data_IF_298016522167
#
_entry.id   IF_298016522167
#
_cell.length_a   1.000
_cell.length_b   1.000
_cell.length_c   1.000
_cell.angle_alpha   90.00
_cell.angle_beta   90.00
_cell.angle_gamma   90.00
#
_symmetry.space_group_name_H-M   'P 1'
#
loop_
_entity.id
_entity.type
_entity.pdbx_description
1 polymer ?
#
# COMPACT_ATOMS: atom_id res chain seq x y z
N UNK A 1 -23.31 -11.73 -5.84
CA UNK A 1 -22.98 -11.91 -6.92
C UNK A 1 -23.61 -12.74 -7.61
N UNK A 2 -23.87 -12.74 -9.05
CA UNK A 2 -24.19 -13.75 -9.82
C UNK A 2 -22.77 -15.24 -10.25
N UNK A 3 -23.30 -15.90 -10.55
CA UNK A 3 -21.99 -17.18 -10.64
C UNK A 3 -21.40 -16.35 -12.06
N UNK A 4 -21.96 -15.75 -12.80
CA UNK A 4 -20.98 -14.91 -14.39
C UNK A 4 -19.97 -13.79 -13.34
N UNK A 5 -20.34 -12.94 -12.63
CA UNK A 5 -19.85 -11.94 -12.28
C UNK A 5 -19.11 -12.39 -10.89
N UNK A 6 -19.28 -14.06 -10.64
CA UNK A 6 -17.86 -14.53 -9.17
C UNK A 6 -16.23 -14.78 -10.59
N UNK A 7 -17.25 -15.01 -11.87
CA UNK A 7 -16.09 -15.96 -12.52
C UNK A 7 -14.95 -14.41 -13.09
N UNK A 8 -15.30 -13.35 -13.30
CA UNK A 8 -15.25 -12.17 -13.59
C UNK A 8 -14.21 -12.11 -12.60
N UNK A 9 -14.64 -11.48 -11.46
CA UNK A 9 -14.35 -10.89 -9.81
C UNK A 9 -12.98 -11.68 -9.44
N UNK A 10 -12.84 -12.97 -9.26
CA UNK A 10 -12.40 -13.95 -8.75
C UNK A 10 -11.16 -14.34 -8.98
N UNK A 11 -10.86 -14.28 -10.60
CA UNK A 11 -9.13 -14.08 -11.20
C UNK A 11 -9.05 -12.76 -10.57
N UNK A 12 -9.39 -11.69 -11.38
CA UNK A 12 -9.01 -10.00 -10.92
C UNK A 12 -8.75 -9.83 -9.83
N UNK A 13 -9.42 -10.35 -8.70
CA UNK A 13 -8.92 -10.09 -7.03
C UNK A 13 -7.58 -11.01 -6.64
N UNK A 14 -7.47 -12.35 -7.46
CA UNK A 14 -5.98 -12.64 -7.12
C UNK A 14 -4.84 -12.40 -8.07
N UNK A 15 -4.88 -11.87 -8.93
CA UNK A 15 -4.04 -11.25 -9.77
C UNK A 15 -3.69 -9.93 -8.91
N UNK A 16 -4.55 -8.61 -8.45
CA UNK A 16 -4.19 -8.05 -7.33
C UNK A 16 -3.70 -8.45 -6.34
N UNK A 17 -3.84 -9.35 -5.46
CA UNK A 17 -3.57 -10.02 -4.29
C UNK A 17 -2.33 -10.80 -4.58
N UNK A 18 -1.80 -11.22 -5.85
CA UNK A 18 -0.61 -11.76 -6.13
C UNK A 18 0.23 -10.68 -6.39
N UNK A 19 0.19 -9.62 -6.98
CA UNK A 19 0.83 -8.40 -7.11
C UNK A 19 0.77 -7.79 -5.51
N UNK A 20 0.66 -7.51 -4.95
CA UNK A 20 0.38 -6.91 -3.28
C UNK A 20 1.02 -7.69 -2.83
N UNK A 21 1.15 -9.22 -2.91
CA UNK A 21 2.06 -10.34 -2.20
C UNK A 21 3.57 -9.71 -2.59
N UNK A 22 3.95 -9.24 -3.97
CA UNK A 22 5.79 -9.21 -4.20
C UNK A 22 6.16 -8.02 -3.30
N UNK A 23 5.09 -7.53 -2.01
CA UNK A 23 5.66 -6.87 -0.80
C UNK A 23 6.06 -7.72 0.46
N UNK A 24 4.57 -7.61 0.76
CA UNK A 24 4.15 -7.95 1.82
C UNK A 24 4.87 -9.53 2.42
N UNK A 25 5.02 -10.70 1.52
CA UNK A 25 5.46 -11.92 1.38
C UNK A 25 7.24 -12.01 1.61
N UNK A 26 7.89 -10.42 0.92
CA UNK A 26 9.28 -10.11 1.29
C UNK A 26 9.68 -9.52 2.43
N UNK A 27 8.80 -8.42 2.58
CA UNK A 27 9.47 -8.15 4.43
C UNK A 27 9.62 -8.69 5.50
N UNK A 28 9.32 -9.83 5.94
CA UNK A 28 10.24 -10.20 6.99
C UNK A 28 11.04 -11.16 6.48
N UNK A 29 11.57 -11.15 5.13
CA UNK A 29 12.93 -11.49 4.18
C UNK A 29 13.80 -10.26 4.71
N UNK A 30 13.67 -9.17 5.11
CA UNK A 30 14.30 -8.23 4.77
C UNK A 30 15.57 -8.49 5.70
N UNK A 31 15.86 -8.50 7.07
CA UNK A 31 16.78 -8.62 7.72
C UNK A 31 17.47 -10.60 7.49
N UNK A 32 17.02 -11.25 6.98
CA UNK A 32 17.75 -12.48 6.19
C UNK A 32 18.56 -12.03 5.46
N UNK A 33 18.13 -11.22 4.19
CA UNK A 33 18.71 -11.30 3.14
C UNK A 33 19.99 -9.67 3.67
N UNK A 34 19.80 -9.29 4.63
CA UNK A 34 20.95 -8.41 5.05
C UNK A 34 22.09 -9.06 5.67
N UNK A 35 21.67 -10.25 6.46
CA UNK A 35 22.72 -11.27 6.85
C UNK A 35 23.22 -12.05 5.88
N UNK A 36 22.70 -12.41 5.16
CA UNK A 36 23.36 -13.47 3.91
C UNK A 36 24.03 -13.00 3.10
N UNK A 37 23.77 -11.05 2.48
CA UNK A 37 24.59 -10.51 1.59
C UNK A 37 25.43 -9.72 2.42
N UNK A 38 25.68 -9.68 3.80
CA UNK A 38 26.43 -8.60 4.83
C UNK A 38 26.55 -7.28 4.35
N UNK A 39 25.31 -6.68 4.24
CA UNK A 39 25.01 -5.32 3.90
C UNK A 39 24.14 -4.51 4.64
N UNK A 40 25.05 -3.69 4.68
CA UNK A 40 23.85 -2.33 5.80
C UNK A 40 22.82 -2.52 5.87
N UNK A 41 21.93 -2.21 6.92
CA UNK A 41 20.46 -2.19 6.99
C UNK A 41 19.53 -1.12 5.97
N UNK A 42 20.46 -0.23 6.25
CA UNK A 42 20.55 1.37 4.58
C UNK A 42 20.33 0.19 3.59
N UNK A 43 21.05 -0.23 3.02
CA UNK A 43 20.88 -1.20 1.69
C UNK A 43 19.76 -2.36 1.82
N UNK A 44 19.79 -2.81 3.05
CA UNK A 44 18.39 -3.92 2.87
C UNK A 44 16.96 -3.00 2.75
N UNK A 45 16.96 -1.97 3.68
CA UNK A 45 16.22 -1.42 3.20
C UNK A 45 15.72 -0.80 1.74
N UNK A 46 16.83 -0.05 1.29
CA UNK A 46 16.65 0.53 -0.08
C UNK A 46 16.09 -0.93 -0.92
N UNK A 47 15.92 -2.35 -1.05
CA UNK A 47 15.63 -3.16 -1.40
C UNK A 47 13.32 -2.73 -1.53
N UNK A 48 13.24 -2.35 -0.30
CA UNK A 48 11.83 -2.18 -0.48
C UNK A 48 11.74 -0.77 -0.81
N UNK A 49 12.31 0.13 -0.58
CA UNK A 49 12.12 1.65 -0.70
C UNK A 49 12.19 1.57 -2.38
N UNK A 50 12.90 0.84 -3.06
CA UNK A 50 13.42 0.97 -4.68
C UNK A 50 12.05 0.22 -5.53
N UNK A 51 11.06 -0.83 -4.90
CA UNK A 51 9.92 -1.30 -5.24
C UNK A 51 9.14 -0.48 -4.70
N UNK A 52 8.96 0.90 -3.67
CA UNK A 52 7.51 1.11 -3.43
C UNK A 52 7.25 2.81 -4.64
N UNK A 53 9.03 2.96 -5.14
CA UNK A 53 9.21 3.67 -6.33
C UNK A 53 8.97 3.17 -7.40
N UNK A 54 9.09 1.88 -7.83
CA UNK A 54 9.00 1.59 -8.94
C UNK A 54 7.27 1.49 -9.08
N UNK A 55 6.69 1.18 -8.35
CA UNK A 55 4.88 0.92 -7.73
C UNK A 55 4.43 2.24 -7.92
N UNK A 56 4.95 3.23 -7.14
CA UNK A 56 4.91 4.64 -7.59
C UNK A 56 4.38 5.58 -8.92
N UNK A 57 5.93 4.89 -9.69
CA UNK A 57 5.83 5.57 -11.32
C UNK A 57 5.18 4.44 -11.90
N UNK A 58 4.35 3.18 -11.63
CA UNK A 58 3.32 2.32 -11.97
C UNK A 58 2.10 3.27 -12.70
N UNK A 59 1.74 3.76 -11.23
CA UNK A 59 0.32 4.17 -10.94
C UNK A 59 0.00 5.54 -11.96
N UNK A 60 1.40 6.25 -12.50
CA UNK A 60 1.13 6.80 -14.22
C UNK A 60 1.28 6.25 -15.46
N UNK A 61 2.22 5.03 -15.59
CA UNK A 61 3.06 4.56 -16.68
C UNK A 61 1.48 3.24 -16.98
N UNK A 62 0.58 2.62 -16.11
CA UNK A 62 -0.40 1.78 -16.31
C UNK A 62 -1.76 2.38 -16.52
N UNK A 63 -2.03 3.59 -15.91
CA UNK A 63 -2.99 4.69 -16.33
C UNK A 63 -2.91 5.38 -17.51
N UNK A 64 -1.94 5.51 -18.42
CA UNK A 64 -1.52 6.17 -19.18
C UNK A 64 -1.85 4.61 -20.82
N UNK A 65 -1.27 3.73 -20.04
CA UNK A 65 -1.04 2.38 -21.07
C UNK A 65 -2.16 1.82 -21.14
N UNK A 66 -3.13 2.09 -19.96
CA UNK A 66 -4.60 1.07 -20.28
C UNK A 66 -5.68 1.59 -21.52
N UNK A 67 -5.34 2.86 -21.38
CA UNK A 67 -6.13 3.84 -22.72
C UNK A 67 -5.58 2.96 -24.13
N UNK A 68 -4.45 3.17 -23.98
CA UNK A 68 -3.40 2.85 -25.20
C UNK A 68 -3.77 1.46 -25.90
N UNK A 69 -3.40 0.43 -25.13
CA UNK A 69 -3.14 -0.88 -25.19
C UNK A 69 -4.46 -1.64 -24.44
N UNK A 70 -5.28 -1.19 -24.28
CA UNK A 70 -6.06 -1.86 -23.56
C UNK A 70 -5.98 -2.79 -22.22
N UNK A 71 -6.92 -3.38 -21.58
CA UNK A 71 -6.78 -4.29 -20.56
C UNK A 71 -6.33 -5.52 -20.56
N UNK A 72 -6.24 -6.30 -21.23
CA UNK A 72 -6.23 -7.61 -21.18
C UNK A 72 -4.31 -7.50 -21.89
N UNK A 73 -4.09 -6.56 -22.79
CA UNK A 73 -2.35 -6.40 -22.84
C UNK A 73 -1.73 -5.61 -21.59
N UNK A 74 -2.31 -4.53 -20.56
CA UNK A 74 -1.93 -4.67 -20.01
C UNK A 74 -1.57 -5.48 -18.72
N UNK A 75 -2.47 -5.94 -18.61
CA UNK A 75 -2.39 -7.26 -16.90
C UNK A 75 -1.61 -8.20 -17.87
N UNK A 76 -1.31 -8.91 -18.96
CA UNK A 76 -0.43 -9.51 -19.77
C UNK A 76 0.73 -9.31 -19.27
N UNK A 77 0.82 -8.01 -19.93
CA UNK A 77 2.57 -7.34 -19.69
C UNK A 77 2.90 -7.26 -17.79
N UNK A 78 2.18 -6.64 -17.80
CA UNK A 78 2.03 -6.52 -16.03
C UNK A 78 2.70 -7.82 -15.13
N UNK A 79 1.53 -8.65 -15.71
CA UNK A 79 2.33 -10.01 -15.22
C UNK A 79 2.94 -10.99 -15.30
N UNK A 80 3.15 -10.51 -16.65
CA UNK A 80 4.54 -11.38 -17.42
C UNK A 80 6.08 -10.64 -16.65
N UNK A 81 6.07 -9.20 -16.86
CA UNK A 81 6.90 -8.53 -15.68
C UNK A 81 7.03 -9.11 -14.44
N UNK A 82 6.00 -9.44 -13.87
CA UNK A 82 6.19 -9.94 -12.43
C UNK A 82 7.51 -10.84 -12.40
N UNK A 83 6.60 -11.72 -13.35
CA UNK A 83 6.59 -13.30 -13.07
C UNK A 83 8.92 -13.28 -13.29
N UNK A 84 8.98 -12.21 -14.68
CA UNK A 84 10.29 -12.01 -14.81
C UNK A 84 11.32 -11.72 -13.91
N UNK A 85 10.45 -10.37 -13.43
CA UNK A 85 11.44 -9.81 -12.55
C UNK A 85 11.20 -10.44 -10.83
N UNK A 86 10.71 -11.20 -10.89
CA UNK A 86 10.28 -12.05 -9.50
C UNK A 86 11.94 -13.06 -9.80
N UNK A 87 11.82 -13.86 -10.60
CA UNK A 87 12.74 -14.98 -11.37
C UNK A 87 14.24 -14.28 -11.09
N UNK A 88 14.49 -13.63 -11.77
CA UNK A 88 15.31 -12.06 -11.85
C UNK A 88 16.09 -11.96 -10.08
N UNK A 89 14.93 -11.25 -9.45
CA UNK A 89 15.28 -11.12 -8.00
C UNK A 89 15.91 -12.29 -7.28
N UNK A 90 15.76 -13.76 -7.32
CA UNK A 90 15.99 -14.73 -7.21
C UNK A 90 17.01 -14.71 -7.39
N UNK A 91 17.88 -14.88 -8.58
CA UNK A 91 18.99 -15.02 -9.27
C UNK A 91 19.62 -13.91 -8.90
N UNK A 92 20.06 -12.99 -8.33
CA UNK A 92 20.53 -11.86 -8.18
C UNK A 92 21.99 -12.14 -7.04
N UNK A 93 23.22 -11.96 -7.72
CA UNK A 93 24.07 -12.11 -6.87
C UNK A 93 24.72 -11.33 -6.07
N UNK A 94 24.27 -9.35 -6.65
CA UNK A 94 24.38 -8.62 -5.84
C UNK A 94 23.62 -7.32 -5.43
N UNK A 95 23.65 -6.98 -4.63
CA UNK A 95 22.97 -5.57 -4.43
C UNK A 95 22.38 -4.74 -5.54
N UNK A 96 23.00 -4.48 -6.30
CA UNK A 96 22.98 -3.45 -7.26
C UNK A 96 21.95 -4.41 -8.50
N UNK A 97 22.48 -5.11 -8.67
CA UNK A 97 21.13 -6.26 -9.27
C UNK A 97 19.77 -6.19 -8.83
N UNK A 98 19.64 -6.94 -7.80
CA UNK A 98 18.51 -6.74 -7.37
C UNK A 98 17.64 -5.39 -6.63
N UNK A 99 18.39 -4.65 -6.88
CA UNK A 99 17.74 -3.37 -6.67
C UNK A 99 17.10 -2.63 -7.68
N UNK A 100 17.92 -3.01 -8.54
CA UNK A 100 17.07 -3.28 -10.85
C UNK A 100 16.24 -3.74 -10.66
N UNK A 101 16.22 -5.13 -10.26
CA UNK A 101 15.04 -5.87 -10.23
C UNK A 101 13.65 -5.75 -9.59
N UNK A 102 14.32 -5.28 -8.20
CA UNK A 102 13.18 -4.95 -7.66
C UNK A 102 12.39 -3.41 -8.06
N UNK A 103 13.11 -2.35 -8.57
CA UNK A 103 12.26 -1.55 -9.16
C UNK A 103 11.64 -1.99 -10.26
N UNK A 104 12.04 -2.69 -11.29
CA UNK A 104 11.06 -3.19 -12.44
C UNK A 104 9.80 -4.24 -11.91
N UNK A 105 9.97 -4.75 -10.77
CA UNK A 105 9.13 -5.73 -10.48
C UNK A 105 8.12 -4.76 -9.53
N UNK A 106 8.22 -3.87 -8.93
CA UNK A 106 7.29 -2.97 -8.20
C UNK A 106 6.60 -1.96 -9.69
N UNK A 107 7.37 -1.86 -10.98
CA UNK A 107 6.51 -1.26 -12.41
C UNK A 107 5.30 -2.01 -12.25
N UNK A 108 6.00 -3.59 -12.82
CA UNK A 108 5.11 -4.14 -13.41
C UNK A 108 4.01 -4.80 -12.55
N UNK A 109 4.13 -4.64 -11.12
CA UNK A 109 3.03 -5.35 -10.00
C UNK A 109 1.70 -4.04 -9.92
N UNK A 110 1.70 -2.99 -10.76
CA UNK A 110 1.11 -1.99 -10.37
C UNK A 110 0.16 -2.34 -11.49
N UNK A 111 0.34 -2.79 -12.43
CA UNK A 111 -0.88 -3.31 -13.68
C UNK A 111 -2.12 -3.80 -13.11
N UNK A 112 -1.90 -4.65 -11.73
CA UNK A 112 -3.13 -5.28 -11.40
C UNK A 112 -3.60 -4.24 -10.79
N UNK A 113 -3.32 -3.68 -9.82
CA UNK A 113 -3.82 -2.86 -9.38
C UNK A 113 -4.89 -1.33 -10.07
N UNK A 114 -4.12 -1.57 -10.74
CA UNK A 114 -5.26 0.01 -11.83
C UNK A 114 -5.98 -0.61 -12.89
N UNK A 115 -5.60 -2.17 -13.10
CA UNK A 115 -6.69 -3.00 -14.66
C UNK A 115 -8.08 -3.52 -13.82
N UNK A 116 -7.91 -4.26 -12.47
CA UNK A 116 -8.76 -4.67 -12.03
C UNK A 116 -9.88 -3.96 -11.84
N UNK A 117 -9.65 -3.12 -11.22
CA UNK A 117 -11.19 -2.39 -10.52
C UNK A 117 -11.36 -1.59 -12.26
N UNK A 118 -10.58 -1.17 -12.96
CA UNK A 118 -10.92 -1.16 -14.29
C UNK A 118 -12.19 -1.62 -15.09
N UNK A 119 -11.56 -2.89 -15.06
CA UNK A 119 -12.08 -4.00 -15.60
C UNK A 119 -13.51 -4.43 -15.14
N UNK A 120 -13.33 -4.53 -13.71
CA UNK A 120 -14.49 -4.56 -12.86
C UNK A 120 -15.70 -3.07 -13.17
N UNK A 121 -15.21 -2.19 -13.43
CA UNK A 121 -16.56 -0.90 -13.26
C UNK A 121 -17.07 -0.97 -15.13
N UNK A 122 -16.00 -1.57 -15.73
CA UNK A 122 -17.03 -1.48 -17.21
C UNK A 122 -17.41 -2.73 -17.51
N UNK A 123 -17.17 -3.96 -16.84
CA UNK A 123 -17.99 -5.16 -17.39
C UNK A 123 -18.88 -5.84 -16.73
N UNK A 124 -19.46 -5.22 -15.23
CA UNK A 124 -20.46 -5.32 -14.24
C UNK A 124 -21.54 -3.77 -14.34
N UNK A 125 -22.49 -4.17 -13.90
CA UNK A 125 -23.49 -3.37 -13.65
C UNK A 125 -24.21 -3.09 -12.00
N UNK A 126 -24.15 -1.99 -11.99
CA UNK A 126 -25.34 -1.74 -10.61
C UNK A 126 -24.66 -2.69 -9.01
N UNK A 127 -25.07 -3.44 -8.87
CA UNK A 127 -24.97 -3.80 -7.24
C UNK A 127 -23.75 -4.70 -7.49
N UNK A 128 -23.47 -5.48 -8.68
CA UNK A 128 -22.47 -6.66 -8.89
C UNK A 128 -21.07 -6.09 -8.95
N UNK A 129 -21.07 -4.33 -9.46
CA UNK A 129 -20.15 -3.52 -9.86
C UNK A 129 -19.53 -3.15 -8.14
N UNK A 130 -20.39 -2.92 -7.51
CA UNK A 130 -20.27 -2.99 -6.41
C UNK A 130 -19.51 -4.15 -5.26
N UNK A 131 -20.32 -5.00 -5.36
CA UNK A 131 -19.83 -6.07 -4.75
C UNK A 131 -18.13 -6.50 -5.29
N UNK A 132 -17.90 -6.43 -6.52
CA UNK A 132 -16.87 -6.55 -7.41
C UNK A 132 -15.89 -5.94 -7.34
N UNK A 133 -16.23 -4.40 -7.00
CA UNK A 133 -14.90 -3.85 -6.83
C UNK A 133 -14.50 -3.93 -5.14
N UNK A 134 -15.68 -4.01 -4.21
CA UNK A 134 -15.74 -4.51 -2.38
C UNK A 134 -14.96 -5.86 -2.49
N UNK A 135 -14.74 -6.85 -3.33
CA UNK A 135 -14.07 -8.50 -2.89
C UNK A 135 -12.80 -7.90 -3.42
N UNK A 136 -12.30 -7.06 -4.71
CA UNK A 136 -10.93 -6.70 -4.64
C UNK A 136 -10.45 -5.97 -3.48
N UNK A 137 -11.18 -5.15 -3.50
CA UNK A 137 -10.34 -4.13 -1.91
C UNK A 137 -10.59 -5.31 -0.24
N UNK A 138 -11.37 -6.24 -0.69
CA UNK A 138 -11.13 -7.22 0.49
C UNK A 138 -10.00 -7.99 0.58
N UNK A 139 -9.19 -8.53 -0.87
CA UNK A 139 -8.12 -9.08 -0.92
C UNK A 139 -7.03 -8.25 -0.45
N UNK A 140 -7.26 -6.87 -0.94
CA UNK A 140 -6.19 -6.00 -0.62
C UNK A 140 -6.69 -5.78 0.69
N UNK A 141 -6.64 -5.58 1.60
CA UNK A 141 -6.99 -5.60 3.09
C UNK A 141 -6.55 -6.68 4.00
N UNK A 142 -6.34 -8.13 3.73
CA UNK A 142 -6.39 -9.14 3.96
C UNK A 142 -4.87 -9.66 3.78
N UNK A 143 -4.06 -9.43 2.27
CA UNK A 143 -2.75 -9.45 1.84
C UNK A 143 -1.82 -9.06 3.04
N UNK A 144 -2.01 -7.64 3.50
CA UNK A 144 -0.79 -7.65 4.44
C UNK A 144 -1.09 -8.46 6.12
N UNK A 145 -2.15 -9.04 6.09
CA UNK A 145 -1.87 -9.85 7.27
C UNK A 145 -1.52 -11.18 6.99
N UNK A 146 -2.06 -11.85 5.60
CA UNK A 146 -1.65 -13.31 4.86
C UNK A 146 -0.05 -13.25 4.54
N UNK A 147 0.44 -12.19 3.69
CA UNK A 147 1.99 -12.14 3.24
C UNK A 147 2.53 -12.52 4.00
N UNK A 148 2.74 -11.32 5.49
CA UNK A 148 4.03 -11.45 6.34
C UNK A 148 4.10 -13.02 7.29
N UNK A 149 2.63 -13.23 7.61
CA UNK A 149 2.66 -14.93 7.98
C UNK A 149 2.99 -15.83 6.67
N UNK A 150 2.67 -15.77 5.66
CA UNK A 150 3.69 -16.69 4.82
C UNK A 150 4.58 -16.61 4.14
N UNK A 151 5.30 -15.48 4.16
CA UNK A 151 6.69 -15.20 4.15
C UNK A 151 7.58 -15.91 5.35
N UNK A 152 6.93 -15.30 6.35
CA UNK A 152 7.10 -15.86 7.97
C UNK A 152 7.81 -17.36 7.89
N UNK A 153 6.32 -17.92 7.18
CA UNK A 153 6.29 -19.73 7.23
C UNK A 153 7.69 -20.49 6.14
N UNK A 154 7.56 -19.57 4.91
CA UNK A 154 8.42 -19.91 4.02
C UNK A 154 9.97 -19.96 4.79
N UNK A 155 10.31 -18.76 5.35
CA UNK A 155 11.36 -18.54 5.53
C UNK A 155 11.98 -19.62 6.72
N UNK A 156 11.23 -20.28 7.50
CA UNK A 156 11.31 -21.43 7.40
C UNK A 156 12.07 -22.37 7.45
N UNK A 157 11.77 -22.91 5.75
CA UNK A 157 12.15 -23.72 4.46
C UNK A 157 13.18 -23.43 4.01
N UNK A 158 12.82 -22.21 3.58
CA UNK A 158 13.46 -21.67 2.26
C UNK A 158 14.54 -20.05 2.68
N UNK A 159 15.46 -20.02 1.63
CA UNK A 159 15.83 -18.71 1.90
C UNK A 159 15.17 -17.47 1.36
N UNK A 160 15.74 -16.01 1.43
CA UNK A 160 14.83 -15.00 1.53
C UNK A 160 14.66 -15.37 -0.66
N UNK A 161 15.35 -15.96 -1.33
CA UNK A 161 15.20 -16.27 -2.72
C UNK A 161 14.19 -16.69 -2.71
N UNK A 162 13.60 -17.68 -2.00
CA UNK A 162 13.11 -18.61 -1.69
C UNK A 162 10.94 -17.91 -2.03
N UNK A 163 10.86 -16.52 -1.29
CA UNK A 163 9.67 -16.03 -1.14
C UNK A 163 9.54 -15.36 -2.59
N UNK A 164 10.98 -14.95 -3.69
CA UNK A 164 10.49 -14.27 -4.97
C UNK A 164 10.57 -15.76 -6.04
N UNK A 165 10.70 -16.73 -5.46
CA UNK A 165 10.25 -18.28 -6.55
C UNK A 165 8.99 -18.17 -6.41
N UNK A 166 8.39 -18.25 -4.88
CA UNK A 166 7.26 -18.40 -4.73
C UNK A 166 6.16 -17.30 -5.37
N UNK A 167 6.62 -16.16 -5.10
CA UNK A 167 5.84 -15.20 -5.98
C UNK A 167 5.83 -15.22 -7.85
N UNK A 168 6.91 -15.72 -8.07
CA UNK A 168 6.64 -16.32 -9.86
C UNK A 168 6.01 -17.44 -10.04
N UNK A 169 6.03 -18.14 -9.27
CA UNK A 169 4.93 -19.31 -9.41
C UNK A 169 3.54 -18.92 -9.13
N UNK A 170 3.23 -18.48 -8.18
CA UNK A 170 1.91 -18.16 -7.86
C UNK A 170 1.03 -16.49 -9.29
N UNK A 171 2.14 -15.67 -9.68
CA UNK A 171 2.02 -15.08 -10.90
C UNK A 171 1.60 -16.16 -12.29
N UNK A 172 2.61 -17.06 -12.27
CA UNK A 172 2.43 -18.21 -13.54
C UNK A 172 1.38 -18.70 -13.49
N UNK A 173 0.46 -19.01 -12.45
CA UNK A 173 -0.21 -19.56 -12.01
C UNK A 173 -1.62 -18.77 -12.41
N UNK A 174 -1.88 -17.31 -11.77
CA UNK A 174 -2.61 -16.60 -12.23
C UNK A 174 -2.78 -15.84 -13.57
N UNK A 175 -2.17 -16.11 -14.32
CA UNK A 175 -1.82 -15.45 -15.80
C UNK A 175 -2.68 -16.12 -16.70
N UNK A 176 -2.91 -17.00 -16.75
CA UNK A 176 -3.70 -17.79 -17.73
C UNK A 176 -5.49 -17.76 -17.55
N UNK A 177 -5.36 -17.68 -16.37
CA UNK A 177 -6.74 -17.73 -15.59
C UNK A 177 -7.42 -16.16 -15.87
N UNK A 178 -6.39 -15.06 -15.67
CA UNK A 178 -7.09 -13.79 -15.47
C UNK A 178 -6.90 -13.43 -16.94
N UNK A 179 -5.82 -13.63 -17.90
CA UNK A 179 -6.01 -13.81 -19.56
C UNK A 179 -6.92 -14.32 -20.20
N UNK A 180 -7.49 -15.32 -19.89
CA UNK A 180 -9.28 -15.59 -19.85
C UNK A 180 -10.33 -14.88 -19.72
N UNK A 181 -10.23 -13.50 -18.69
CA UNK A 181 -11.22 -12.95 -18.55
C UNK A 181 -10.98 -11.70 -18.67
N UNK A 182 -10.23 -11.45 -18.73
CA UNK A 182 -10.05 -10.10 -19.10
C UNK A 182 -10.53 -9.86 -20.57
N UNK A 183 -11.25 -8.61 -20.59
CA UNK A 183 -11.61 -8.34 -22.49
C UNK A 183 -10.54 -7.71 -23.35
N UNK A 184 -10.45 -7.87 -24.21
CA UNK A 184 -9.42 -6.80 -25.10
C UNK A 184 -9.55 -4.96 -25.05
N UNK A 185 -10.60 -4.68 -25.00
CA UNK A 185 -11.13 -3.62 -25.18
C UNK A 185 -11.92 -3.36 -24.01
N UNK A 186 -11.78 -2.32 -23.54
CA UNK A 186 -13.30 -1.63 -22.29
C UNK A 186 -14.15 -0.24 -22.80
N UNK A 187 -15.43 -1.11 -22.71
CA UNK A 187 -16.51 -0.26 -23.63
C UNK A 187 -16.22 0.89 -22.68
N UNK A 188 -16.53 1.91 -23.33
CA UNK A 188 -16.70 3.76 -22.46
C UNK A 188 -15.24 3.96 -22.43
N UNK A 189 -14.20 3.64 -22.48
CA UNK A 189 -13.11 4.64 -22.31
C UNK A 189 -13.30 5.94 -23.42
N UNK A 190 -13.49 6.90 -22.80
CA UNK A 190 -13.26 8.33 -23.73
C UNK A 190 -11.90 8.40 -23.81
N UNK A 191 -11.15 8.42 -25.19
CA UNK A 191 -9.84 9.02 -25.71
C UNK A 191 -9.81 10.13 -26.07
N UNK A 192 -11.18 11.01 -26.18
CA UNK A 192 -11.59 12.65 -26.73
C UNK A 192 -10.41 13.23 -26.19
N UNK A 193 -10.67 13.66 -24.36
CA UNK A 193 -10.04 14.28 -23.68
C UNK A 193 -8.59 14.42 -22.74
N UNK A 194 -7.74 14.86 -23.26
CA UNK A 194 -6.85 15.11 -22.23
C UNK A 194 -6.35 16.18 -21.25
N UNK A 195 -7.63 15.75 -20.16
CA UNK A 195 -7.53 17.07 -19.00
C UNK A 195 -5.82 16.71 -18.15
N UNK A 196 -5.57 17.36 -18.88
CA UNK A 196 -3.97 17.13 -17.99
C UNK A 196 -4.00 17.17 -16.30
N UNK A 197 -2.63 16.64 -16.07
CA UNK A 197 -2.62 15.87 -14.43
C UNK A 197 -2.51 17.67 -13.42
N UNK A 198 -2.37 18.88 -14.39
CA UNK A 198 -1.95 20.16 -13.77
C UNK A 198 -3.70 21.02 -13.51
N UNK A 199 -5.16 20.37 -13.84
CA UNK A 199 -6.11 20.71 -13.33
C UNK A 199 -6.59 19.94 -11.54
N UNK A 200 -5.96 18.98 -12.36
CA UNK A 200 -6.19 17.79 -10.71
C UNK A 200 -4.98 18.60 -9.43
N UNK A 201 -3.72 18.75 -9.71
CA UNK A 201 -2.86 19.20 -8.99
C UNK A 201 -3.11 20.76 -8.45
N UNK A 202 -3.71 21.51 -9.37
CA UNK A 202 -4.59 23.18 -9.35
C UNK A 202 -5.31 23.15 -7.93
N UNK A 203 -6.05 21.99 -7.57
CA UNK A 203 -7.51 22.03 -6.81
C UNK A 203 -6.29 22.19 -5.84
N UNK A 204 -6.39 23.22 -4.82
CA UNK A 204 -5.76 23.15 -3.39
C UNK A 204 -6.16 22.37 -2.27
N UNK A 205 -7.42 22.05 -1.97
CA UNK A 205 -8.23 21.26 -1.43
C UNK A 205 -8.08 19.87 -1.78
N UNK A 206 -7.72 19.34 -3.08
CA UNK A 206 -7.32 17.82 -3.35
C UNK A 206 -5.72 17.50 -2.88
N UNK A 207 -4.98 18.67 -3.06
CA UNK A 207 -3.31 18.58 -2.43
C UNK A 207 -3.06 18.45 -1.37
N UNK A 208 -4.36 19.10 -0.36
CA UNK A 208 -3.63 19.96 0.77
C UNK A 208 -4.13 18.16 1.53
N UNK A 209 -5.73 17.57 1.25
CA UNK A 209 -6.45 16.76 1.51
C UNK A 209 -5.12 15.00 1.19
N UNK A 210 -4.47 14.86 0.25
CA UNK A 210 -4.27 13.95 -0.59
C UNK A 210 -2.53 13.79 -0.13
N UNK A 211 -1.86 15.17 0.05
CA UNK A 211 -0.35 14.92 0.72
C UNK A 211 -0.84 14.92 2.86
N UNK A 212 -2.10 14.72 2.95
CA UNK A 212 -1.44 14.69 4.27
C UNK A 212 -2.16 13.29 4.34
N UNK A 213 -2.78 12.87 3.45
CA UNK A 213 -3.39 11.11 3.64
C UNK A 213 -2.02 10.60 3.43
N UNK A 214 -0.87 10.91 2.15
CA UNK A 214 -0.11 10.31 1.92
C UNK A 214 0.94 10.54 2.97
N UNK A 215 0.86 11.54 3.93
CA UNK A 215 2.35 11.48 5.14
C UNK A 215 2.16 10.54 6.04
N UNK A 216 0.23 10.20 6.00
CA UNK A 216 0.13 9.57 7.08
C UNK A 216 0.08 7.60 6.58
N UNK A 217 0.04 7.43 5.46
CA UNK A 217 0.57 6.34 4.89
C UNK A 217 2.07 5.86 4.49
N UNK A 218 2.96 7.41 4.61
CA UNK A 218 3.96 7.22 4.72
C UNK A 218 4.43 6.99 5.96
N UNK A 219 3.95 6.69 7.19
CA UNK A 219 4.07 6.56 8.62
C UNK A 219 3.61 5.13 8.48
N UNK A 220 2.66 4.77 8.40
CA UNK A 220 1.90 3.46 7.81
C UNK A 220 3.11 2.20 7.39
N UNK A 221 3.73 2.51 6.34
CA UNK A 221 4.61 2.04 5.62
C UNK A 221 6.18 1.99 5.75
N UNK A 222 6.36 3.00 6.50
CA UNK A 222 7.65 3.07 7.18
C UNK A 222 7.64 2.54 8.27
N UNK A 223 6.73 2.22 9.02
CA UNK A 223 6.87 1.41 10.57
C UNK A 223 6.73 -0.07 9.19
N UNK A 224 5.58 -0.55 8.74
CA UNK A 224 5.20 -2.10 8.53
C UNK A 224 7.09 -2.39 7.77
N UNK A 225 7.26 -1.30 6.65
CA UNK A 225 8.82 -1.60 5.71
C UNK A 225 9.62 -2.34 7.53
N UNK A 226 9.69 -1.35 8.11
CA UNK A 226 10.99 -1.66 8.97
C UNK A 226 11.25 -2.22 10.25
N UNK A 227 9.37 -2.71 10.54
CA UNK A 227 9.11 -3.44 11.73
C UNK A 227 9.93 -5.03 11.92
N UNK A 228 10.30 -5.40 10.56
CA UNK A 228 10.98 -6.92 10.67
C UNK A 228 12.40 -6.32 11.55
N UNK A 229 13.26 -5.48 11.14
CA UNK A 229 14.66 -4.99 11.08
C UNK A 229 14.32 -4.42 12.66
N UNK A 230 13.31 -3.49 13.45
CA UNK A 230 13.29 -3.26 14.07
C UNK A 230 13.00 -4.32 15.40
N UNK A 231 12.17 -5.10 15.25
CA UNK A 231 11.97 -6.69 15.96
C UNK A 231 12.58 -7.42 16.54
N UNK A 232 13.55 -7.48 15.62
CA UNK A 232 14.80 -8.59 15.20
C UNK A 232 15.75 -7.67 15.84
N UNK A 233 16.30 -6.01 15.62
CA UNK A 233 16.88 -5.39 16.04
C UNK A 233 17.41 -5.09 17.90
N UNK A 234 15.90 -4.56 18.16
CA UNK A 234 15.41 -4.26 19.39
C UNK A 234 15.38 -5.21 20.31
N UNK A 235 14.56 -6.71 20.15
CA UNK A 235 13.82 -7.23 21.04
C UNK A 235 14.58 -8.83 20.17
N UNK A 236 15.50 -9.03 19.30
CA UNK A 236 16.12 -10.12 19.36
C UNK A 236 14.79 -11.25 18.32
N UNK A 237 13.49 -10.80 17.88
CA UNK A 237 12.23 -11.34 17.94
C UNK A 237 12.30 -11.50 16.05
N UNK A 238 12.45 -12.72 15.69
CA UNK A 238 12.25 -13.24 14.34
C UNK A 238 11.15 -13.12 13.55
N UNK A 239 10.91 -13.31 12.50
CA UNK A 239 9.55 -13.17 11.06
C UNK A 239 8.26 -13.68 11.94
N UNK A 240 7.85 -14.51 12.79
CA UNK A 240 7.13 -15.09 13.08
C UNK A 240 6.41 -13.54 14.23
N UNK A 241 7.40 -12.72 15.17
CA UNK A 241 6.57 -11.47 16.13
C UNK A 241 5.93 -10.23 14.91
N UNK A 242 6.76 -10.29 13.56
CA UNK A 242 6.57 -9.25 12.63
C UNK A 242 5.12 -10.13 12.10
N UNK A 243 4.74 -10.83 12.11
CA UNK A 243 3.46 -12.08 11.68
C UNK A 243 2.33 -11.67 12.44
N UNK A 244 2.55 -11.94 13.52
CA UNK A 244 1.58 -11.50 14.44
C UNK A 244 1.60 -10.17 14.98
N UNK A 245 2.16 -9.28 15.05
CA UNK A 245 2.10 -7.89 14.58
C UNK A 245 0.95 -7.39 13.43
N UNK A 246 1.31 -7.75 12.21
CA UNK A 246 0.80 -8.05 11.18
C UNK A 246 -0.83 -8.02 11.50
N UNK A 247 -1.14 -9.87 12.15
CA UNK A 247 -2.36 -9.67 12.06
C UNK A 247 -3.03 -9.31 12.78
N UNK A 248 -2.47 -8.52 14.10
CA UNK A 248 -3.16 -8.10 15.08
C UNK A 248 -3.34 -6.61 14.62
N UNK A 249 -3.02 -5.99 13.55
CA UNK A 249 -3.21 -4.71 13.15
C UNK A 249 -4.08 -4.41 12.16
N UNK A 250 -4.44 -5.28 11.32
CA UNK A 250 -5.11 -6.12 10.28
C UNK A 250 -6.33 -6.19 10.48
N UNK A 251 -6.61 -7.54 11.14
CA UNK A 251 -7.95 -7.17 12.19
C UNK A 251 -8.35 -6.26 13.18
N UNK A 252 -7.91 -5.17 13.45
CA UNK A 252 -7.77 -4.43 14.51
C UNK A 252 -8.34 -3.05 12.76
N UNK A 253 -8.01 -3.26 12.31
CA UNK A 253 -8.45 -2.43 10.81
C UNK A 253 -9.47 -2.81 10.10
N UNK A 254 -9.67 -3.75 10.34
CA UNK A 254 -10.96 -4.72 9.23
C UNK A 254 -12.04 -4.55 10.58
N UNK A 255 -11.98 -4.97 11.58
CA UNK A 255 -13.15 -4.38 12.64
C UNK A 255 -13.79 -2.98 12.54
N UNK A 256 -12.60 -1.76 13.25
CA UNK A 256 -12.99 -0.64 13.07
C UNK A 256 -13.58 -0.31 10.98
N UNK A 257 -12.75 -0.92 10.43
CA UNK A 257 -13.20 -0.14 9.12
C UNK A 257 -14.79 -0.62 8.67
N UNK A 258 -15.54 -1.68 9.16
CA UNK A 258 -16.77 -1.81 8.91
C UNK A 258 -18.05 -1.12 9.53
N UNK A 259 -17.14 -0.14 10.80
CA UNK A 259 -17.38 0.46 11.39
C UNK A 259 -17.89 2.30 10.93
N UNK A 260 -16.80 2.60 10.10
CA UNK A 260 -15.88 3.82 9.61
C UNK A 260 -16.99 5.04 9.13
N UNK A 261 -18.37 4.24 8.30
CA UNK A 261 -19.51 4.87 7.63
C UNK A 261 -20.25 5.53 8.67
N UNK A 262 -20.55 4.68 9.87
CA UNK A 262 -21.14 5.12 10.87
C UNK A 262 -20.75 6.31 11.68
N UNK A 263 -19.30 6.22 11.94
CA UNK A 263 -18.61 7.01 12.73
C UNK A 263 -18.63 8.05 11.85
N UNK A 264 -18.42 8.06 10.74
CA UNK A 264 -18.42 9.94 9.74
C UNK A 264 -19.54 10.01 9.69
N UNK A 265 -20.60 9.17 9.42
CA UNK A 265 -21.73 9.63 9.17
C UNK A 265 -22.27 10.27 10.59
N UNK A 266 -22.17 10.40 12.02
CA UNK A 266 -22.46 11.03 12.89
C UNK A 266 -21.24 12.25 13.06
N UNK A 267 -19.93 11.80 12.96
CA UNK A 267 -19.06 13.07 13.56
C UNK A 267 -19.02 13.78 12.13
N UNK A 268 -19.67 13.59 10.94
CA UNK A 268 -18.92 14.66 9.68
C UNK A 268 -17.43 13.94 8.85
N UNK A 269 -17.07 14.14 8.11
CA UNK A 269 -15.88 13.31 7.05
C UNK A 269 -14.80 14.85 8.24
N UNK A 270 -14.80 15.72 7.95
CA UNK A 270 -14.03 16.28 8.17
C UNK A 270 -13.32 16.48 9.85
N UNK A 271 -14.67 16.19 10.53
CA UNK A 271 -14.34 16.09 11.95
C UNK A 271 -13.57 14.55 12.28
N UNK A 272 -14.05 13.60 11.51
CA UNK A 272 -13.36 12.45 11.84
C UNK A 272 -11.80 12.42 11.22
N UNK A 273 -11.64 13.14 9.94
CA UNK A 273 -10.58 13.25 9.71
C UNK A 273 -9.40 13.91 10.43
N UNK A 274 -10.02 15.05 11.30
CA UNK A 274 -9.03 15.49 12.09
C UNK A 274 -8.75 14.79 13.87
N UNK A 275 -10.14 14.27 14.11
CA UNK A 275 -9.57 13.61 15.29
C UNK A 275 -8.72 12.61 15.10
N UNK A 276 -9.22 11.71 14.06
CA UNK A 276 -7.72 10.74 13.63
C UNK A 276 -6.89 11.40 13.59
N UNK A 277 -6.15 12.14 13.15
CA UNK A 277 -4.95 12.64 12.80
C UNK A 277 -4.35 13.09 14.40
N UNK A 278 -4.91 14.09 15.29
CA UNK A 278 -4.96 14.35 16.48
C UNK A 278 -4.66 12.86 17.56
N UNK A 279 -5.80 12.15 17.46
CA UNK A 279 -5.33 10.66 17.93
C UNK A 279 -4.14 9.59 17.52
N UNK A 280 -3.59 9.79 16.11
CA UNK A 280 -2.63 9.16 15.80
C UNK A 280 -1.49 9.85 16.56
N UNK A 281 -1.67 11.49 16.46
CA UNK A 281 -0.17 12.15 16.80
C UNK A 281 -0.04 11.44 18.41
N UNK A 282 -1.14 11.81 19.60
CA UNK A 282 -1.11 11.22 20.84
C UNK A 282 -0.64 9.80 20.77
N UNK A 283 -0.81 8.86 19.98
CA UNK A 283 -0.40 7.35 20.11
C UNK A 283 1.26 7.41 20.02
N UNK A 284 1.51 8.12 18.49
CA UNK A 284 3.17 8.30 18.48
C UNK A 284 3.73 8.73 19.64
N UNK A 285 3.24 9.71 19.91
CA UNK A 285 3.87 10.71 20.86
C UNK A 285 3.97 9.91 22.34
N UNK A 286 2.95 9.30 22.43
CA UNK A 286 3.23 8.11 23.45
C UNK A 286 3.79 7.15 23.71
N UNK A 287 3.89 6.24 22.35
CA UNK A 287 5.54 5.82 21.95
C UNK A 287 6.62 6.37 22.12
N UNK A 288 6.85 7.34 21.77
CA UNK A 288 8.19 8.39 22.17
C UNK A 288 8.84 8.19 23.40
N UNK A 289 7.52 8.64 24.47
CA UNK A 289 7.67 8.88 25.58
C UNK A 289 8.07 7.56 26.39
N UNK A 290 7.19 6.75 26.14
CA UNK A 290 7.22 5.31 26.77
C UNK A 290 8.66 4.56 26.47
N UNK A 291 8.94 5.18 24.92
CA UNK A 291 10.72 4.65 24.47
C UNK A 291 11.77 5.40 25.48
N UNK A 292 11.27 6.52 25.28
CA UNK A 292 12.64 7.30 26.18
C UNK A 292 12.59 6.91 28.04
N UNK A 293 11.54 6.47 28.33
CA UNK A 293 11.19 5.91 29.58
C UNK A 293 11.62 4.69 29.35
N UNK A 294 12.53 3.98 28.53
CA UNK A 294 12.82 2.33 29.00
C UNK A 294 11.58 1.64 28.92
N UNK A 295 10.37 1.63 28.69
CA UNK A 295 9.36 0.83 28.92
C UNK A 295 8.88 0.66 27.45
N UNK A 296 9.37 0.81 26.66
CA UNK A 296 9.41 0.14 25.50
C UNK A 296 9.56 -1.28 24.72
N UNK A 297 8.27 -2.46 25.00
CA UNK A 297 8.31 -3.74 25.12
C UNK A 297 7.23 -4.07 24.12
N UNK A 298 8.01 -5.45 23.20
CA UNK A 298 7.06 -6.36 22.17
C UNK A 298 5.48 -6.06 22.64
N UNK A 299 5.02 -6.04 24.02
CA UNK A 299 3.60 -6.28 24.12
C UNK A 299 3.33 -4.93 23.83
N UNK A 300 3.85 -3.58 24.20
CA UNK A 300 3.56 -2.36 23.67
C UNK A 300 2.93 -1.71 22.50
N UNK A 301 4.10 -2.55 21.68
CA UNK A 301 4.18 -2.35 20.15
C UNK A 301 2.73 -2.72 19.29
N UNK A 302 2.57 -4.00 20.15
CA UNK A 302 1.11 -4.75 19.78
C UNK A 302 -0.20 -3.60 19.90
N UNK A 303 -0.03 -3.20 21.07
CA UNK A 303 -1.39 -2.52 21.41
C UNK A 303 -1.08 -1.30 20.41
N UNK A 304 0.19 -0.32 20.35
CA UNK A 304 0.16 0.64 19.49
C UNK A 304 -0.33 0.52 18.04
N UNK A 305 0.20 -0.55 17.65
CA UNK A 305 -0.04 -0.91 16.08
C UNK A 305 -1.50 -1.11 15.76
N UNK A 306 -1.95 -1.96 16.93
CA UNK A 306 -3.19 -2.35 16.61
C UNK A 306 -4.07 -0.95 16.73
N UNK A 307 -3.76 -0.12 17.69
CA UNK A 307 -4.41 1.28 17.61
C UNK A 307 -4.18 2.06 16.65
N UNK A 308 -2.97 2.33 15.78
CA UNK A 308 -2.83 2.74 14.59
C UNK A 308 -3.86 2.66 13.83
N UNK A 309 -3.57 1.10 13.47
CA UNK A 309 -4.78 0.67 12.27
C UNK A 309 -5.92 0.99 12.48
N UNK A 310 -6.64 0.92 13.57
CA UNK A 310 -7.87 1.06 14.16
C UNK A 310 -8.47 2.48 13.61
N UNK A 311 -7.52 3.55 14.14
CA UNK A 311 -7.65 5.03 14.17
C UNK A 311 -7.84 5.19 12.24
N UNK A 312 -6.91 4.85 11.48
CA UNK A 312 -6.32 4.78 10.13
C UNK A 312 -7.78 4.06 9.38
N UNK A 313 -8.16 3.13 9.92
CA UNK A 313 -9.62 2.58 9.52
C UNK A 313 -10.98 3.78 9.40
N UNK A 314 -10.65 4.63 10.50
CA UNK A 314 -11.78 5.74 10.95
C UNK A 314 -11.10 7.08 9.90
N UNK A 315 -10.30 7.11 9.70
CA UNK A 315 -9.73 8.28 8.81
C UNK A 315 -9.48 8.51 8.07
N UNK A 316 -9.05 7.19 7.30
CA UNK A 316 -9.04 6.93 6.04
C UNK A 316 -9.79 7.43 4.67
N UNK A 317 -11.00 6.17 5.28
CA UNK A 317 -12.02 6.26 4.40
C UNK A 317 -12.97 7.40 3.75
N UNK A 318 -13.22 8.53 5.03
CA UNK A 318 -13.75 10.40 4.92
C UNK A 318 -12.57 11.16 4.06
N UNK A 319 -11.13 11.00 4.54
CA UNK A 319 -10.12 11.51 3.63
C UNK A 319 -9.90 10.83 2.43
N UNK A 320 -10.28 9.77 1.83
CA UNK A 320 -10.61 9.46 0.52
C UNK A 320 -11.65 10.35 -0.51
N UNK A 321 -12.65 9.89 0.43
CA UNK A 321 -14.29 10.63 0.27
C UNK A 321 -14.17 12.21 -0.39
N UNK A 322 -13.64 12.95 0.45
CA UNK A 322 -13.45 14.17 0.43
C UNK A 322 -12.41 14.77 -0.73
N UNK A 323 -11.43 13.84 -1.15
CA UNK A 323 -10.17 13.92 -2.00
C UNK A 323 -11.10 13.87 -3.34
N UNK A 324 -11.57 13.13 -3.54
CA UNK A 324 -11.66 12.31 -4.65
C UNK A 324 -13.37 12.99 -5.08
N UNK A 325 -13.73 13.85 -4.12
CA UNK A 325 -14.82 14.86 -4.39
C UNK A 325 -14.80 15.61 -5.64
N UNK A 326 -14.41 15.26 -6.67
CA UNK A 326 -14.22 16.12 -8.08
C UNK A 326 -14.96 15.85 -9.31
N UNK A 327 -15.05 16.38 -10.18
CA UNK A 327 -15.40 15.79 -11.82
C UNK A 327 -15.22 14.60 -12.24
N UNK A 328 -15.85 13.83 -12.47
CA UNK A 328 -15.96 12.57 -12.90
C UNK A 328 -14.61 12.31 -13.84
N UNK A 329 -14.48 13.37 -15.03
CA UNK A 329 -13.60 13.06 -15.82
C UNK A 329 -11.97 13.32 -15.13
N UNK A 330 -11.85 14.01 -14.09
CA UNK A 330 -10.45 13.82 -13.26
C UNK A 330 -10.55 12.84 -12.02
N UNK A 331 -11.30 12.06 -11.98
CA UNK A 331 -11.59 10.98 -10.60
C UNK A 331 -10.47 9.83 -11.16
N UNK A 332 -10.19 9.65 -12.25
CA UNK A 332 -9.24 8.22 -12.50
C UNK A 332 -7.29 9.19 -12.12
N UNK A 333 -7.37 10.20 -12.67
CA UNK A 333 -5.76 11.03 -12.86
C UNK A 333 -5.83 11.02 -10.78
N UNK A 334 -7.09 11.59 -10.52
CA UNK A 334 -6.88 11.92 -8.99
C UNK A 334 -6.43 10.67 -7.62
N UNK A 335 -6.90 9.87 -8.28
CA UNK A 335 -6.49 8.45 -7.71
C UNK A 335 -5.78 8.05 -8.12
N UNK A 336 -4.52 8.10 -9.36
CA UNK A 336 -3.44 7.89 -9.72
C UNK A 336 -2.54 8.74 -9.00
N UNK A 337 -2.91 9.88 -8.63
CA UNK A 337 -2.12 10.92 -7.93
C UNK A 337 -2.30 10.61 -6.62
N UNK A 338 -2.99 10.34 -5.55
CA UNK A 338 -2.89 10.11 -4.19
C UNK A 338 -2.26 8.73 -4.22
N UNK A 339 -2.33 7.49 -4.77
CA UNK A 339 -1.42 6.43 -4.88
C UNK A 339 -0.05 6.78 -5.26
N UNK A 340 0.51 7.70 -6.08
CA UNK A 340 1.65 7.98 -6.33
C UNK A 340 2.30 8.79 -5.18
N UNK A 341 1.44 9.25 -4.29
CA UNK A 341 1.99 10.49 -3.34
C UNK A 341 2.30 9.15 -1.99
N UNK A 342 0.89 8.35 -2.14
CA UNK A 342 1.69 7.67 -0.94
C UNK A 342 2.91 6.75 -0.85
N UNK A 343 2.95 6.45 -2.23
CA UNK A 343 3.81 5.37 -2.72
C UNK A 343 5.24 6.35 -2.37
N UNK A 344 5.63 7.36 -2.73
CA UNK A 344 6.71 8.49 -2.85
C UNK A 344 6.94 8.59 -1.21
N UNK A 345 5.70 8.53 -0.32
CA UNK A 345 6.34 8.95 1.15
C UNK A 345 6.03 7.35 1.44
N UNK A 346 5.89 6.28 1.40
CA UNK A 346 6.41 4.81 1.90
C UNK A 346 7.62 4.94 1.18
N UNK A 347 8.33 4.90 0.55
CA UNK A 347 9.53 4.85 -0.51
C UNK A 347 10.67 5.55 0.24
N UNK A 348 10.31 6.68 0.42
CA UNK A 348 11.38 8.00 1.48
C UNK A 348 10.91 7.81 3.13
N UNK A 349 10.03 7.49 3.60
CA UNK A 349 9.95 7.23 4.74
C UNK A 349 10.98 5.88 5.31
N UNK A 350 10.65 5.37 4.78
CA UNK A 350 11.28 3.39 4.55
C UNK A 350 12.63 4.36 4.98
N UNK A 351 13.05 4.86 3.88
CA UNK A 351 14.83 5.12 3.02
C UNK A 351 15.37 5.68 4.31
N UNK A 352 14.44 7.13 4.95
CA UNK A 352 14.94 7.79 5.65
C UNK A 352 15.22 7.38 7.32
N UNK A 353 14.07 6.66 7.43
CA UNK A 353 14.35 5.86 9.04
C UNK A 353 15.37 5.30 9.05
N UNK A 354 15.49 4.00 7.78
CA UNK A 354 16.80 3.10 7.88
C UNK A 354 18.20 3.15 8.71
N UNK A 355 18.98 4.30 8.50
CA UNK A 355 20.07 4.72 9.27
C UNK A 355 20.01 4.35 10.60
N UNK A 356 18.11 4.95 11.16
CA UNK A 356 18.36 4.76 12.65
C UNK A 356 17.91 3.16 13.34
N UNK A 357 17.78 2.83 12.43
CA UNK A 357 17.16 1.07 12.65
C UNK A 357 18.37 0.42 13.46
N UNK A 358 19.55 0.68 13.30
CA UNK A 358 20.86 -0.03 14.07
C UNK A 358 20.71 0.00 15.29
N UNK A 359 20.16 1.09 16.34
CA UNK A 359 20.11 0.90 17.39
C UNK A 359 19.24 -0.14 18.09
N UNK A 360 19.45 -0.41 19.53
CA UNK A 360 18.53 -1.01 20.21
C UNK A 360 16.88 -0.64 20.06
N UNK A 361 16.74 0.26 20.08
CA UNK A 361 15.91 1.23 20.50
C UNK A 361 14.48 1.36 19.28
N UNK A 362 13.44 1.83 19.79
CA UNK A 362 11.88 2.57 18.86
C UNK A 362 12.10 3.59 18.27
N UNK A 363 12.17 4.14 19.56
CA UNK A 363 13.01 5.76 19.76
C UNK A 363 12.69 6.06 18.10
N UNK A 364 13.57 6.48 17.20
CA UNK A 364 13.87 6.91 16.02
C UNK A 364 12.27 6.72 14.94
N UNK A 365 12.09 4.94 15.51
CA UNK A 365 10.68 4.97 14.59
C UNK A 365 9.33 5.55 15.37
N UNK A 366 9.22 5.74 16.47
CA UNK A 366 8.34 7.16 16.60
C UNK A 366 8.39 8.12 17.14
N UNK A 367 9.44 8.88 16.85
CA UNK A 367 9.61 10.08 16.49
C UNK A 367 9.48 10.16 15.37
N UNK A 368 9.77 9.25 14.01
CA UNK A 368 9.78 9.89 12.40
C UNK A 368 8.11 9.57 12.38
N UNK A 369 7.35 8.57 13.04
CA UNK A 369 5.85 8.71 12.80
C UNK A 369 5.42 9.88 13.35
N UNK A 370 6.04 10.14 14.03
CA UNK A 370 5.54 11.78 14.91
C UNK A 370 5.61 12.76 14.05
N UNK A 371 6.49 13.16 13.34
CA UNK A 371 6.91 13.81 12.62
C UNK A 371 5.76 13.46 11.60
N UNK A 372 5.85 12.80 10.60
CA UNK A 372 4.73 12.23 9.22
C UNK A 372 3.39 12.72 10.02
N UNK A 373 2.98 12.37 11.12
CA UNK A 373 1.80 12.53 11.35
C UNK A 373 1.26 13.93 12.16
N UNK A 374 2.70 14.71 12.61
CA UNK A 374 2.38 16.30 12.84
C UNK A 374 2.34 16.52 11.19
N UNK A 375 3.21 16.64 10.79
CA UNK A 375 2.64 16.92 9.09
C UNK A 375 1.78 16.87 8.46
N UNK A 376 1.10 15.52 8.45
CA UNK A 376 -0.19 15.26 7.93
C UNK A 376 -1.23 16.49 8.90
N UNK A 377 -1.40 16.70 9.90
CA UNK A 377 -2.53 17.49 10.81
C UNK A 377 -2.15 18.66 10.22
N UNK A 378 -1.05 19.20 10.10
CA UNK A 378 -0.89 20.68 9.97
C UNK A 378 -1.33 21.18 8.41
N UNK A 379 -1.51 19.89 7.59
CA UNK A 379 -2.09 20.20 6.30
C UNK A 379 -3.83 20.20 5.86
N UNK A 380 -4.23 19.81 7.20
CA UNK A 380 -5.82 19.85 7.04
C UNK A 380 -5.75 20.82 8.42
N UNK A 381 -5.25 21.40 8.92
CA UNK A 381 -5.48 22.62 9.98
C UNK A 381 -5.86 24.00 9.37
N UNK A 382 -6.88 24.63 9.32
CA UNK A 382 -7.63 24.41 8.82
C UNK A 382 -8.52 23.19 7.96
N UNK A 383 -9.41 22.59 8.50
CA UNK A 383 -9.89 21.03 7.30
C UNK A 383 -10.58 22.23 5.98
N UNK A 384 -10.13 21.71 5.03
CA UNK A 384 -10.52 22.55 3.85
C UNK A 384 -12.17 22.70 3.17
N UNK A 385 -12.50 23.53 3.43
CA UNK A 385 -14.14 23.92 3.18
C UNK A 385 -14.81 22.89 1.89
N UNK A 386 -15.45 22.54 1.37
CA UNK A 386 -15.90 21.96 0.28
C UNK A 386 -16.04 23.23 -0.67
N UNK A 387 -15.48 23.35 -1.99
CA UNK A 387 -15.57 24.11 -2.99
C UNK A 387 -17.14 24.02 -3.59
N UNK A 388 -17.90 25.31 -3.56
CA UNK A 388 -19.10 25.47 -3.38
C UNK A 388 -19.16 26.00 -4.93
N UNK A 389 -20.11 25.28 -6.29
CA UNK A 389 -20.14 24.84 -7.46
C UNK A 389 -20.21 25.87 -8.36
N UNK A 390 -19.85 27.12 -7.86
CA UNK A 390 -19.86 28.66 -8.23
C UNK A 390 -18.03 29.27 -8.64
N UNK A 391 -17.25 28.32 -8.29
CA UNK A 391 -15.46 29.06 -8.19
C UNK A 391 -14.79 27.99 -9.77
N UNK A 392 -15.67 28.37 -11.19
CA UNK A 392 -15.26 27.75 -11.73
C UNK A 392 -14.95 28.46 -12.89
#
# INVERSE_FOLDING_TARGET
MSRASLRTVLPLALVTGTSMLATDLYLPAVPVLQKSLGIEITAAQATVAIFFAGLALSQLAWGESLNRLGPRRCIAIGVVGLILTSVACALAESLPWLLAFRFFQGLAAGAATIVAPSVVRSTLDGTDAVRGIAAISMVEALVPAAGPVLGAALLVYLSWRGTFWILALAALIVLPIVLRITPRELPGLDHSTPAGYGRVLANRRFVRIILSHALMGGALFMFVASAPQLLHNAYGLGAGAFATLQVIGVTGFIITASRSSRIAGRLGNGTAVRLGAVAHIVICAALALISLAGYASYPVLLVFWCCFCCILAVRGPPAISDALHLPAAQMGRASAVMILALLIAAALGTQLIAPLLDGPGVLPMAVGMLLLTGGSIALITPYPAPQTSGDT
#
